data_IF_645382627075
#
_entry.id   IF_645382627075
#
_cell.length_a   1.000
_cell.length_b   1.000
_cell.length_c   1.000
_cell.angle_alpha   90.00
_cell.angle_beta   90.00
_cell.angle_gamma   90.00
#
_symmetry.space_group_name_H-M   'P 1'
#
loop_
_entity.id
_entity.type
_entity.pdbx_description
1 polymer ?
#
# COMPACT_ATOMS: atom_id res chain seq x y z
N UNK A 1 -46.47 -85.50 5.64
CA UNK A 1 -45.06 -85.09 5.88
C UNK A 1 -44.37 -83.76 5.20
N UNK A 2 -44.28 -82.88 5.72
CA UNK A 2 -44.20 -81.64 5.01
C UNK A 2 -42.51 -81.99 3.95
N UNK A 3 -42.89 -81.20 2.67
CA UNK A 3 -41.51 -81.24 2.41
C UNK A 3 -40.67 -80.26 1.29
N UNK A 4 -40.99 -79.26 2.43
CA UNK A 4 -40.59 -77.87 2.26
C UNK A 4 -38.76 -78.27 2.22
N UNK A 5 -37.81 -77.36 1.00
CA UNK A 5 -36.97 -77.37 0.70
C UNK A 5 -36.46 -76.29 0.97
N UNK A 6 -35.53 -75.86 1.64
CA UNK A 6 -34.92 -74.57 1.67
C UNK A 6 -33.30 -74.15 1.32
N UNK A 7 -32.88 -73.28 0.73
CA UNK A 7 -31.26 -73.41 0.22
C UNK A 7 -30.82 -71.77 0.52
N UNK A 8 -29.53 -72.12 0.53
CA UNK A 8 -29.03 -70.57 0.11
C UNK A 8 -28.95 -70.20 -1.37
N UNK A 9 -29.37 -69.38 -1.50
CA UNK A 9 -29.38 -68.90 -2.86
C UNK A 9 -27.93 -67.88 -3.12
N UNK A 10 -27.26 -68.58 -4.21
CA UNK A 10 -26.31 -67.31 -5.01
C UNK A 10 -26.16 -66.50 -4.69
N UNK A 11 -25.54 -65.35 -4.51
CA UNK A 11 -25.63 -64.05 -4.53
C UNK A 11 -25.11 -64.08 -6.37
N UNK A 12 -25.93 -62.70 -6.81
CA UNK A 12 -25.95 -62.12 -8.24
C UNK A 12 -24.66 -61.69 -8.55
N UNK A 13 -24.39 -62.10 -9.50
CA UNK A 13 -22.71 -61.22 -9.90
C UNK A 13 -22.78 -59.56 -9.46
N UNK A 14 -21.56 -59.58 -8.25
CA UNK A 14 -21.48 -58.12 -8.38
C UNK A 14 -21.82 -57.88 -7.30
N UNK A 15 -22.93 -58.55 -6.45
CA UNK A 15 -23.61 -58.65 -5.25
C UNK A 15 -23.19 -59.61 -4.30
N UNK A 16 -23.34 -59.28 -2.60
CA UNK A 16 -22.94 -59.76 -1.49
C UNK A 16 -24.69 -60.25 -0.94
N UNK A 17 -24.69 -61.21 -0.47
CA UNK A 17 -25.93 -61.99 0.61
C UNK A 17 -25.76 -61.34 1.90
N UNK A 18 -26.38 -60.77 2.30
CA UNK A 18 -26.24 -59.94 4.11
C UNK A 18 -26.69 -61.17 4.57
N UNK A 19 -27.84 -62.16 4.64
CA UNK A 19 -28.11 -63.18 5.22
C UNK A 19 -26.93 -64.27 5.15
N UNK A 20 -27.29 -65.32 6.12
CA UNK A 20 -26.41 -66.21 5.94
C UNK A 20 -27.32 -67.78 6.71
N UNK A 21 -27.72 -68.64 6.03
CA UNK A 21 -28.02 -69.96 6.41
C UNK A 21 -27.55 -71.39 6.52
N UNK A 22 -27.69 -71.87 7.84
CA UNK A 22 -27.28 -72.97 8.96
C UNK A 22 -27.86 -74.12 9.18
N UNK A 23 -27.47 -75.28 8.55
CA UNK A 23 -28.69 -76.46 9.32
C UNK A 23 -28.04 -76.68 10.55
N UNK A 24 -28.58 -76.60 11.51
CA UNK A 24 -29.31 -77.40 12.48
C UNK A 24 -28.64 -78.90 13.19
N UNK A 25 -28.60 -79.16 14.43
CA UNK A 25 -28.71 -80.62 14.62
C UNK A 25 -28.15 -81.61 13.91
N UNK A 26 -26.81 -81.45 13.39
CA UNK A 26 -25.91 -82.37 13.07
C UNK A 26 -26.32 -82.61 11.63
N UNK A 27 -27.73 -82.56 10.37
CA UNK A 27 -27.76 -82.68 9.29
C UNK A 27 -27.66 -82.25 8.48
N UNK A 28 -27.56 -82.67 7.17
CA UNK A 28 -27.22 -82.23 5.82
C UNK A 28 -28.23 -81.29 5.28
N UNK A 29 -28.04 -80.04 4.41
CA UNK A 29 -29.17 -79.77 3.59
C UNK A 29 -29.97 -80.71 2.81
N UNK A 30 -31.13 -80.30 2.80
CA UNK A 30 -32.69 -81.12 2.35
C UNK A 30 -32.70 -82.98 3.00
N UNK A 31 -32.30 -83.03 4.23
CA UNK A 31 -32.50 -83.46 5.40
C UNK A 31 -33.90 -84.13 5.48
N UNK A 32 -34.92 -84.48 5.89
CA UNK A 32 -36.08 -84.99 6.22
C UNK A 32 -35.95 -84.68 7.82
N UNK A 33 -36.73 -83.15 8.16
CA UNK A 33 -36.51 -82.93 9.72
C UNK A 33 -35.57 -82.14 9.99
N UNK A 34 -34.81 -81.91 8.55
CA UNK A 34 -33.46 -80.65 8.80
C UNK A 34 -33.81 -79.25 9.55
N UNK A 35 -33.07 -78.35 10.29
CA UNK A 35 -34.23 -77.23 10.97
C UNK A 35 -32.70 -76.22 10.13
N UNK A 36 -33.05 -75.12 9.47
CA UNK A 36 -32.37 -73.98 9.13
C UNK A 36 -32.81 -72.36 10.05
N UNK A 37 -31.33 -72.53 10.37
CA UNK A 37 -31.17 -71.12 11.19
C UNK A 37 -30.68 -69.78 10.01
N UNK A 38 -31.67 -68.90 9.89
CA UNK A 38 -31.23 -67.60 9.11
C UNK A 38 -31.37 -66.79 10.20
N UNK A 39 -29.72 -66.19 9.75
CA UNK A 39 -29.38 -65.08 10.42
C UNK A 39 -29.01 -63.84 9.75
N UNK A 40 -28.69 -62.47 10.04
CA UNK A 40 -28.15 -61.26 9.55
C UNK A 40 -27.43 -60.90 10.72
N UNK A 41 -26.26 -60.86 10.28
CA UNK A 41 -25.35 -59.95 11.55
C UNK A 41 -25.45 -58.51 11.89
N UNK A 42 -25.31 -57.57 12.52
CA UNK A 42 -25.20 -56.05 13.10
C UNK A 42 -23.65 -55.97 11.71
N UNK A 43 -22.75 -56.56 11.96
CA UNK A 43 -21.46 -56.62 11.61
C UNK A 43 -21.44 -56.62 9.89
N UNK A 44 -22.76 -57.70 9.03
CA UNK A 44 -22.75 -57.21 7.87
C UNK A 44 -23.08 -56.36 7.04
N UNK A 45 -24.49 -55.85 8.27
CA UNK A 45 -24.83 -54.24 7.47
C UNK A 45 -24.24 -53.73 8.01
N UNK A 46 -23.16 -53.38 8.84
CA UNK A 46 -22.42 -52.23 9.37
C UNK A 46 -20.93 -52.22 8.25
N UNK A 47 -20.91 -53.26 7.56
CA UNK A 47 -19.32 -53.27 5.90
C UNK A 47 -19.77 -53.10 5.12
N UNK A 48 -21.13 -53.55 4.91
CA UNK A 48 -22.16 -53.32 3.97
C UNK A 48 -22.53 -51.25 3.46
N UNK A 49 -22.74 -50.99 4.76
CA UNK A 49 -23.19 -49.61 4.54
C UNK A 49 -22.14 -48.86 4.99
N UNK A 50 -20.62 -48.93 5.41
CA UNK A 50 -19.22 -48.62 5.41
C UNK A 50 -19.01 -48.43 3.69
N UNK A 51 -18.86 -49.44 2.89
CA UNK A 51 -18.39 -49.75 1.54
C UNK A 51 -19.49 -48.53 0.83
N UNK A 52 -21.10 -48.77 1.22
CA UNK A 52 -21.30 -48.09 -0.20
C UNK A 52 -21.30 -46.39 0.79
N UNK A 53 -20.12 -45.86 1.38
CA UNK A 53 -20.38 -44.83 1.95
C UNK A 53 -18.57 -44.55 1.52
N UNK A 54 -18.77 -43.09 0.84
CA UNK A 54 -16.91 -42.81 -0.32
C UNK A 54 -17.28 -40.90 0.68
N UNK A 55 -16.17 -40.91 1.84
CA UNK A 55 -15.91 -39.74 2.21
C UNK A 55 -14.24 -39.10 1.46
N UNK A 56 -14.76 -37.90 1.04
CA UNK A 56 -12.99 -37.48 0.60
C UNK A 56 -12.73 -35.73 0.66
N UNK A 57 -11.34 -35.40 1.14
CA UNK A 57 -11.22 -33.84 1.37
C UNK A 57 -9.92 -34.08 0.59
N UNK A 58 -10.02 -32.90 0.35
CA UNK A 58 -8.49 -32.22 -0.27
C UNK A 58 -7.88 -31.07 0.13
N UNK A 59 -7.42 -30.90 0.77
CA UNK A 59 -6.61 -29.43 1.11
C UNK A 59 -6.72 -28.55 0.21
N UNK A 60 -7.67 -27.23 1.04
CA UNK A 60 -7.91 -26.72 2.71
C UNK A 60 -8.61 -27.65 3.48
N UNK A 61 -9.52 -28.50 2.74
CA UNK A 61 -10.58 -29.46 3.46
C UNK A 61 -9.96 -30.68 3.80
N UNK A 62 -9.55 -31.08 4.88
CA UNK A 62 -9.25 -32.53 4.98
C UNK A 62 -10.48 -33.41 5.96
N UNK A 63 -10.69 -34.73 5.86
CA UNK A 63 -11.35 -35.74 6.18
C UNK A 63 -10.80 -36.79 6.71
N UNK A 64 -10.86 -37.00 8.04
CA UNK A 64 -10.23 -38.00 8.86
C UNK A 64 -11.31 -38.75 9.55
N UNK A 65 -11.25 -39.91 9.01
CA UNK A 65 -12.01 -41.15 9.08
C UNK A 65 -11.63 -42.10 10.08
N UNK A 66 -12.36 -42.33 10.57
CA UNK A 66 -12.50 -43.15 12.28
C UNK A 66 -13.50 -44.17 12.36
N UNK A 67 -13.05 -45.08 12.63
CA UNK A 67 -13.90 -46.44 12.63
C UNK A 67 -14.11 -46.81 13.99
N UNK A 68 -15.36 -46.75 14.96
CA UNK A 68 -15.32 -47.53 16.27
C UNK A 68 -16.70 -48.39 16.24
N UNK A 69 -16.55 -49.82 16.90
CA UNK A 69 -17.69 -50.76 16.44
C UNK A 69 -18.45 -50.82 15.82
N UNK A 70 -17.75 -50.69 14.09
CA UNK A 70 -18.48 -51.22 12.91
C UNK A 70 -19.58 -49.23 12.36
N UNK A 71 -18.89 -48.41 13.24
CA UNK A 71 -19.59 -47.08 12.84
C UNK A 71 -18.51 -46.30 12.64
N UNK A 72 -18.45 -45.71 11.29
CA UNK A 72 -17.48 -44.46 11.23
C UNK A 72 -18.21 -43.08 11.30
N UNK A 73 -17.29 -42.49 11.61
CA UNK A 73 -17.34 -41.42 11.93
C UNK A 73 -16.11 -40.56 11.55
N UNK A 74 -16.38 -39.34 10.83
CA UNK A 74 -16.02 -38.13 10.00
C UNK A 74 -15.60 -37.20 10.25
N UNK A 75 -14.48 -36.62 10.53
CA UNK A 75 -13.75 -35.36 10.90
C UNK A 75 -13.70 -34.91 9.89
N UNK A 76 -14.19 -33.93 9.54
CA UNK A 76 -13.83 -32.93 8.59
C UNK A 76 -13.56 -31.52 9.34
N UNK A 77 -12.35 -30.88 8.53
CA UNK A 77 -11.33 -30.06 9.43
C UNK A 77 -10.99 -28.64 7.95
N UNK A 78 -11.45 -27.84 8.41
CA UNK A 78 -10.77 -26.70 7.56
C UNK A 78 -8.98 -25.87 7.75
N UNK A 79 -7.52 -26.43 7.01
CA UNK A 79 -6.87 -25.69 7.15
C UNK A 79 -6.61 -24.39 7.02
N UNK A 80 -6.87 -23.41 7.54
CA UNK A 80 -7.19 -22.03 6.91
C UNK A 80 -5.59 -21.39 6.41
N UNK A 81 -4.56 -22.04 6.79
CA UNK A 81 -3.55 -21.61 6.46
C UNK A 81 -3.24 -22.36 4.82
N UNK A 82 -3.28 -23.29 4.23
CA UNK A 82 -3.72 -24.05 3.25
C UNK A 82 -5.04 -23.10 2.69
N UNK A 83 -5.46 -22.73 3.12
CA UNK A 83 -6.45 -21.84 2.33
C UNK A 83 -6.08 -20.79 1.83
N UNK A 84 -5.49 -20.10 2.60
CA UNK A 84 -5.13 -18.89 2.41
C UNK A 84 -4.06 -18.77 1.00
N UNK A 85 -3.30 -19.73 0.41
CA UNK A 85 -2.30 -20.33 -0.55
C UNK A 85 -3.33 -20.63 -1.79
N UNK A 86 -4.65 -20.56 -1.62
CA UNK A 86 -5.16 -20.63 -2.93
C UNK A 86 -6.01 -19.70 -3.03
N UNK A 87 -6.79 -18.69 -1.96
CA UNK A 87 -8.05 -17.85 -1.95
C UNK A 87 -7.33 -16.66 -2.27
N UNK A 88 -7.17 -15.51 -3.38
CA UNK A 88 -7.20 -14.55 -4.26
C UNK A 88 -7.66 -13.44 -3.09
N UNK A 89 -6.91 -12.72 -3.00
CA UNK A 89 -7.83 -11.26 -2.16
C UNK A 89 -7.32 -10.46 -3.93
N UNK A 90 -9.16 -9.72 -4.25
CA UNK A 90 -8.94 -8.98 -5.66
C UNK A 90 -9.04 -7.25 -4.89
N UNK A 91 -8.25 -6.64 -5.35
CA UNK A 91 -8.55 -5.09 -5.23
C UNK A 91 -7.84 -4.03 -5.90
N UNK A 92 -8.67 -2.80 -5.96
CA UNK A 92 -8.82 -1.42 -6.94
C UNK A 92 -7.77 -0.38 -6.30
N UNK A 93 -7.42 -0.14 -7.00
CA UNK A 93 -6.98 1.78 -6.79
C UNK A 93 -7.94 2.40 -7.56
N UNK A 94 -8.70 3.25 -6.90
CA UNK A 94 -9.91 4.34 -7.47
C UNK A 94 -10.81 3.99 -8.45
N UNK A 95 -11.15 2.74 -8.37
CA UNK A 95 -12.15 2.01 -8.97
C UNK A 95 -11.94 1.50 -10.43
N UNK A 96 -10.66 1.74 -11.10
CA UNK A 96 -9.97 0.92 -12.18
C UNK A 96 -10.19 -0.58 -12.54
N UNK A 97 -9.02 -1.34 -12.91
CA UNK A 97 -8.93 -2.58 -13.01
C UNK A 97 -8.26 -3.50 -11.57
N UNK A 98 -8.93 -4.37 -11.78
CA UNK A 98 -8.56 -5.50 -10.40
C UNK A 98 -7.40 -5.47 -10.55
N UNK A 99 -6.74 -5.78 -9.62
CA UNK A 99 -5.22 -6.03 -9.13
C UNK A 99 -5.71 -7.45 -7.82
N UNK A 100 -4.88 -8.79 -7.86
CA UNK A 100 -4.99 -9.66 -7.23
C UNK A 100 -3.67 -9.67 -6.60
N UNK A 101 -3.59 -10.28 -4.82
CA UNK A 101 -2.73 -11.13 -4.25
C UNK A 101 -3.18 -12.06 -3.69
N UNK A 102 -2.68 -13.12 -3.24
CA UNK A 102 -2.88 -14.26 -2.25
C UNK A 102 -3.09 -14.07 -0.95
N UNK A 103 -3.94 -14.71 -0.12
CA UNK A 103 -4.08 -14.26 1.10
C UNK A 103 -2.81 -14.07 1.87
N UNK A 104 -2.30 -15.10 1.60
CA UNK A 104 -1.16 -15.92 2.28
C UNK A 104 0.11 -15.06 2.36
N UNK A 105 0.24 -13.92 1.25
CA UNK A 105 0.86 -13.12 0.83
C UNK A 105 0.63 -11.63 1.99
N UNK A 106 -0.82 -11.56 1.65
CA UNK A 106 -0.89 -10.42 2.17
C UNK A 106 -1.01 -8.82 1.63
N UNK A 107 -1.54 -7.79 1.67
CA UNK A 107 -1.01 -6.38 1.44
C UNK A 107 0.01 -6.45 1.70
N UNK A 108 0.86 -5.25 0.51
CA UNK A 108 2.31 -5.02 1.11
C UNK A 108 1.75 -3.09 0.41
N UNK A 109 1.81 -2.58 1.19
CA UNK A 109 1.61 -0.82 1.57
C UNK A 109 3.47 0.12 1.34
N UNK A 110 3.85 0.49 0.18
CA UNK A 110 4.99 0.91 -0.11
C UNK A 110 4.94 1.97 -0.07
N UNK A 111 6.21 3.08 0.43
CA UNK A 111 6.16 4.21 0.47
C UNK A 111 6.42 4.75 -1.16
N UNK A 112 5.66 6.07 -1.60
CA UNK A 112 6.31 6.44 -2.94
C UNK A 112 6.71 7.88 -3.04
N UNK A 113 7.25 8.58 -4.00
CA UNK A 113 8.28 9.24 -3.96
C UNK A 113 8.49 10.07 -3.05
N UNK A 114 7.33 10.86 -2.49
CA UNK A 114 6.80 12.11 -1.53
C UNK A 114 6.35 11.55 -0.29
N UNK A 115 5.96 10.21 0.06
CA UNK A 115 5.26 9.87 0.63
C UNK A 115 5.83 8.87 1.85
N UNK A 116 5.48 8.49 2.79
CA UNK A 116 6.04 7.38 3.74
C UNK A 116 4.47 6.35 4.12
N UNK A 117 4.98 5.36 3.88
CA UNK A 117 3.33 4.08 4.36
C UNK A 117 3.90 3.87 5.50
N UNK A 118 2.82 3.76 6.26
CA UNK A 118 2.94 2.82 7.69
C UNK A 118 1.77 2.10 8.40
N UNK A 119 1.94 1.43 9.03
CA UNK A 119 0.88 0.41 9.20
C UNK A 119 0.67 0.09 10.80
N UNK A 120 -0.40 0.46 11.79
CA UNK A 120 -0.86 0.03 12.97
C UNK A 120 -1.61 -0.86 13.32
N UNK A 121 -1.87 -1.68 14.29
CA UNK A 121 -2.92 -2.11 14.58
C UNK A 121 -4.39 -1.49 14.18
N UNK A 122 -5.28 -3.22 13.45
CA UNK A 122 -6.26 -2.97 13.22
C UNK A 122 -6.62 -2.84 11.72
N UNK A 123 -5.27 -3.02 11.16
CA UNK A 123 -5.29 -2.51 9.53
C UNK A 123 -5.13 -1.11 9.49
N UNK A 124 -5.07 -0.48 10.31
CA UNK A 124 -4.85 1.26 10.32
C UNK A 124 -3.91 1.47 9.14
N UNK A 125 -3.99 1.44 8.19
CA UNK A 125 -2.77 2.39 7.30
C UNK A 125 -2.64 3.60 7.01
N UNK A 126 -1.75 4.11 6.97
CA UNK A 126 -1.07 5.71 7.38
C UNK A 126 -0.26 6.25 6.00
N UNK A 127 -0.60 7.24 5.51
CA UNK A 127 0.25 8.02 4.03
C UNK A 127 0.94 9.29 4.98
N UNK A 128 2.12 9.71 5.41
CA UNK A 128 2.36 11.04 5.75
C UNK A 128 3.55 11.45 4.28
N UNK A 129 3.23 12.78 4.41
CA UNK A 129 3.51 13.73 2.73
C UNK A 129 5.09 13.93 4.13
N UNK A 130 6.13 13.42 3.11
CA UNK A 130 7.43 13.66 3.36
C UNK A 130 7.72 14.79 2.59
N UNK A 131 7.80 16.47 4.11
CA UNK A 131 8.22 17.14 3.83
C UNK A 131 9.53 17.54 3.54
N UNK A 132 10.19 18.75 2.54
CA UNK A 132 11.20 19.45 2.47
C UNK A 132 11.48 20.96 3.03
N UNK A 133 12.31 21.10 3.32
CA UNK A 133 12.06 22.86 3.76
C UNK A 133 13.51 23.56 3.00
N UNK A 134 12.94 24.29 2.47
CA UNK A 134 13.51 25.56 2.07
C UNK A 134 14.45 26.33 3.08
N UNK A 135 15.65 26.90 2.27
CA UNK A 135 17.19 27.43 2.76
C UNK A 135 16.83 28.95 2.45
N UNK A 136 16.87 29.92 2.98
CA UNK A 136 17.47 30.98 2.35
C UNK A 136 18.74 31.61 2.74
N UNK A 137 20.03 31.52 1.79
CA UNK A 137 21.81 31.79 1.90
C UNK A 137 21.96 33.56 1.11
N UNK A 138 22.19 34.50 1.75
CA UNK A 138 22.58 35.49 1.29
C UNK A 138 21.33 36.07 0.26
N UNK A 139 20.22 36.33 0.95
CA UNK A 139 19.00 36.81 0.11
C UNK A 139 18.51 35.60 -0.87
N UNK A 140 18.98 34.69 -1.07
CA UNK A 140 18.68 33.73 -2.22
C UNK A 140 18.33 32.41 -1.84
N UNK A 141 16.86 31.43 -2.38
CA UNK A 141 16.18 30.60 -1.44
C UNK A 141 16.90 29.69 -2.67
N UNK A 142 16.74 28.66 -1.30
CA UNK A 142 17.73 27.07 -2.19
C UNK A 142 16.63 25.97 -1.50
N UNK A 143 16.78 24.48 -2.20
CA UNK A 143 16.42 23.87 -1.27
C UNK A 143 17.33 23.29 0.02
N UNK A 144 16.86 22.92 1.07
CA UNK A 144 17.51 22.40 2.20
C UNK A 144 18.14 21.64 1.97
N UNK A 145 19.41 21.40 1.60
CA UNK A 145 20.46 20.06 1.18
C UNK A 145 21.40 20.28 0.57
N UNK A 146 23.00 20.77 0.71
CA UNK A 146 24.28 20.97 0.04
C UNK A 146 24.38 20.14 -0.77
N UNK A 147 25.06 20.36 -1.68
CA UNK A 147 26.26 20.08 -2.15
C UNK A 147 27.18 20.79 -2.29
N UNK A 148 27.77 19.76 -1.50
CA UNK A 148 29.25 20.66 -0.85
C UNK A 148 30.05 20.38 -2.56
N UNK A 149 30.48 20.67 -3.09
CA UNK A 149 31.24 20.66 -4.46
C UNK A 149 30.95 19.84 -6.01
N UNK A 150 29.89 20.63 -6.06
CA UNK A 150 30.53 19.89 -7.88
C UNK A 150 29.22 19.09 -8.20
N UNK A 151 28.37 18.33 -7.44
CA UNK A 151 27.65 17.62 -8.92
C UNK A 151 26.18 18.04 -8.65
N UNK A 152 25.93 17.99 -9.49
CA UNK A 152 24.27 18.62 -10.29
C UNK A 152 23.30 17.47 -9.62
N UNK A 153 22.39 17.82 -8.45
CA UNK A 153 21.17 16.50 -8.69
C UNK A 153 21.29 15.06 -7.69
N UNK A 154 21.07 14.85 -6.31
CA UNK A 154 20.21 14.09 -5.86
C UNK A 154 19.54 14.38 -4.21
N UNK A 155 18.15 14.05 -3.83
CA UNK A 155 17.59 15.01 -2.92
C UNK A 155 16.96 16.44 -3.46
N UNK A 156 15.83 16.22 -3.16
CA UNK A 156 15.35 17.45 -3.96
C UNK A 156 15.24 18.63 -4.44
N UNK A 157 14.93 17.66 -5.94
CA UNK A 157 14.58 18.96 -7.11
C UNK A 157 12.91 19.25 -7.02
N UNK A 158 12.39 18.09 -6.76
CA UNK A 158 10.92 18.18 -6.25
C UNK A 158 10.60 18.26 -5.13
N UNK A 159 10.62 19.27 -4.48
CA UNK A 159 10.36 18.92 -2.51
C UNK A 159 8.66 19.43 -2.25
N UNK A 160 8.04 18.73 -1.17
CA UNK A 160 6.48 19.61 -0.82
C UNK A 160 7.12 20.53 0.35
N UNK A 161 6.69 21.84 0.44
CA UNK A 161 7.01 22.74 1.08
C UNK A 161 5.68 22.85 1.88
N UNK A 162 5.80 23.15 2.77
CA UNK A 162 4.42 23.17 3.58
C UNK A 162 4.40 25.20 3.01
N UNK A 163 3.07 25.55 3.21
CA UNK A 163 2.71 27.18 3.53
C UNK A 163 3.45 28.12 4.37
N UNK A 164 3.79 27.55 5.67
CA UNK A 164 4.75 28.42 6.40
C UNK A 164 6.24 28.64 5.91
N UNK A 165 6.96 27.33 5.12
CA UNK A 165 8.06 27.09 4.72
C UNK A 165 8.07 28.29 3.53
N UNK A 166 7.50 28.31 2.60
CA UNK A 166 6.83 28.95 1.37
C UNK A 166 7.35 30.63 1.78
N UNK A 167 6.14 31.13 3.21
CA UNK A 167 6.09 32.36 3.69
C UNK A 167 7.50 32.46 4.58
N UNK A 168 8.06 31.98 4.88
CA UNK A 168 9.44 32.16 5.53
C UNK A 168 10.39 32.33 4.76
N UNK A 169 10.57 31.09 3.69
CA UNK A 169 11.36 31.46 2.67
C UNK A 169 11.64 32.96 1.90
N UNK A 170 9.90 33.26 1.91
CA UNK A 170 10.06 34.53 1.14
C UNK A 170 10.41 35.87 1.68
N UNK A 171 10.03 35.93 3.16
CA UNK A 171 9.85 36.79 4.29
C UNK A 171 11.96 36.81 4.32
N UNK A 172 12.40 36.01 4.19
CA UNK A 172 13.92 36.18 4.14
C UNK A 172 14.70 35.97 3.18
N UNK A 173 14.34 35.78 2.32
CA UNK A 173 14.91 36.17 0.46
C UNK A 173 14.99 37.98 0.65
N UNK A 174 16.47 38.16 0.02
CA UNK A 174 16.42 40.04 -0.42
C UNK A 174 17.54 39.98 -1.36
N UNK A 175 17.32 40.63 -2.01
CA UNK A 175 18.61 41.52 -2.83
C UNK A 175 19.17 42.70 -1.74
N UNK A 176 20.51 43.00 -2.77
CA UNK A 176 21.76 43.82 -1.29
C UNK A 176 22.26 44.55 -2.51
N UNK A 177 21.31 45.70 -1.77
CA UNK A 177 21.98 47.56 -1.83
C UNK A 177 23.35 47.82 -1.20
N UNK A 178 23.99 47.76 -2.46
CA UNK A 178 25.56 48.40 -1.93
C UNK A 178 25.95 50.16 -2.82
N UNK A 179 26.08 51.09 -2.07
CA UNK A 179 27.17 52.49 -2.62
C UNK A 179 28.07 52.33 -2.56
N UNK A 180 28.59 52.77 -4.06
CA UNK A 180 30.21 52.95 -4.14
C UNK A 180 30.35 53.95 -4.32
N UNK A 181 31.53 54.51 -4.86
CA UNK A 181 32.04 55.73 -5.40
C UNK A 181 33.35 55.47 -6.46
N UNK A 182 33.18 56.33 -7.16
CA UNK A 182 34.62 57.01 -8.17
C UNK A 182 35.36 57.92 -7.64
N UNK A 183 34.87 58.61 -7.99
CA UNK A 183 35.81 60.40 -7.60
C UNK A 183 34.62 60.92 -6.60
N UNK A 184 33.07 60.77 -6.40
CA UNK A 184 32.39 61.39 -5.56
C UNK A 184 32.20 60.72 -4.20
N UNK A 185 31.26 61.21 -3.96
CA UNK A 185 31.10 60.85 -1.90
C UNK A 185 30.15 59.92 -1.29
N UNK A 186 30.97 58.81 -0.98
CA UNK A 186 29.32 57.95 0.14
C UNK A 186 30.06 58.05 1.35
N UNK A 187 29.08 58.53 1.98
CA UNK A 187 28.64 58.52 3.61
C UNK A 187 28.50 56.93 4.09
N UNK A 188 28.62 56.54 5.15
CA UNK A 188 28.12 54.79 5.68
C UNK A 188 28.14 53.89 4.95
N UNK A 189 29.03 53.57 4.39
CA UNK A 189 28.83 52.31 3.45
C UNK A 189 29.02 51.19 4.46
N UNK A 190 27.67 50.70 4.41
CA UNK A 190 27.08 49.51 4.52
C UNK A 190 25.99 49.09 3.51
N UNK A 191 26.74 47.74 3.15
CA UNK A 191 25.65 47.00 2.02
C UNK A 191 24.29 46.41 2.69
N UNK A 192 23.30 46.85 2.60
CA UNK A 192 22.14 46.51 2.90
C UNK A 192 21.36 45.41 2.33
N UNK A 193 20.99 44.68 3.05
CA UNK A 193 19.92 43.63 2.48
C UNK A 193 18.21 44.06 2.40
N UNK A 194 17.89 44.28 1.56
CA UNK A 194 16.09 44.89 0.96
C UNK A 194 15.76 43.69 0.85
N UNK A 195 14.73 42.97 1.57
CA UNK A 195 13.34 42.09 2.03
C UNK A 195 12.28 42.44 1.12
N UNK A 196 11.31 41.01 0.98
CA UNK A 196 9.81 41.35 0.74
C UNK A 196 9.27 42.19 1.89
N UNK A 197 8.39 43.30 1.33
CA UNK A 197 7.90 44.36 1.82
C UNK A 197 8.59 45.67 2.31
N UNK A 198 9.86 45.42 2.02
CA UNK A 198 10.84 46.68 2.61
C UNK A 198 10.36 48.02 1.73
N UNK A 199 10.86 48.99 2.15
CA UNK A 199 10.81 50.22 1.15
C UNK A 199 11.92 50.28 0.87
N UNK A 200 12.36 50.83 -0.14
CA UNK A 200 13.54 51.52 -0.58
C UNK A 200 13.36 52.93 -1.47
N UNK A 201 14.13 53.99 -0.37
CA UNK A 201 14.06 55.48 -0.22
C UNK A 201 14.94 56.33 -1.09
N UNK A 202 14.73 56.88 -2.12
CA UNK A 202 15.97 57.68 -2.94
C UNK A 202 15.39 59.33 -2.54
N UNK A 203 16.89 59.81 -2.15
CA UNK A 203 15.88 61.39 -1.88
C UNK A 203 17.30 61.89 -2.85
N UNK A 204 16.33 62.63 -3.18
CA UNK A 204 16.68 64.00 -4.38
C UNK A 204 17.74 64.85 -3.72
N UNK A 205 18.52 64.97 -4.10
CA UNK A 205 19.62 66.42 -3.91
C UNK A 205 19.65 67.74 -4.58
N UNK A 206 20.30 68.65 -4.09
CA UNK A 206 19.57 70.07 -5.34
C UNK A 206 19.79 70.11 -6.90
N UNK A 207 20.71 68.93 -6.79
CA UNK A 207 20.88 69.07 -8.48
C UNK A 207 20.44 67.53 -9.15
N UNK A 208 19.96 66.92 -8.67
CA UNK A 208 19.14 65.56 -8.85
C UNK A 208 17.67 65.48 -9.10
N UNK A 209 16.83 65.42 -10.07
CA UNK A 209 15.72 64.91 -10.16
C UNK A 209 15.49 63.62 -10.80
N UNK A 210 14.62 63.03 -9.34
CA UNK A 210 14.12 61.66 -9.71
C UNK A 210 12.58 61.39 -9.94
N UNK A 211 12.63 60.72 -11.35
CA UNK A 211 11.37 60.39 -11.57
C UNK A 211 10.77 58.84 -11.47
N UNK A 212 9.97 58.90 -10.99
CA UNK A 212 9.37 57.48 -10.97
C UNK A 212 8.06 57.06 -11.82
N UNK A 213 8.44 56.23 -13.01
CA UNK A 213 7.17 56.07 -13.75
C UNK A 213 7.07 54.28 -13.36
N UNK A 214 6.04 54.07 -13.17
CA UNK A 214 5.39 52.47 -13.58
C UNK A 214 5.24 51.88 -14.09
N UNK A 215 5.59 50.42 -14.39
CA UNK A 215 6.47 49.78 -15.55
C UNK A 215 5.48 48.51 -16.50
N UNK A 216 5.75 48.17 -17.28
CA UNK A 216 5.01 47.05 -18.25
C UNK A 216 6.43 46.72 -19.02
N UNK A 217 7.68 46.76 -18.28
CA UNK A 217 9.02 46.42 -18.73
C UNK A 217 10.29 47.22 -18.63
N UNK A 218 11.53 46.55 -18.69
CA UNK A 218 12.03 46.52 -17.47
C UNK A 218 12.78 47.81 -16.72
N UNK A 219 13.13 47.80 -15.61
CA UNK A 219 13.88 48.98 -14.48
C UNK A 219 15.34 49.71 -15.28
N UNK A 220 14.05 50.81 -16.22
CA UNK A 220 14.52 51.79 -16.68
C UNK A 220 14.47 53.45 -14.98
N UNK A 221 15.23 53.23 -14.52
CA UNK A 221 15.27 54.43 -13.45
C UNK A 221 16.17 55.72 -14.02
N UNK A 222 15.57 56.46 -14.88
CA UNK A 222 15.82 57.34 -15.07
C UNK A 222 16.47 59.00 -14.28
N UNK A 223 17.95 58.66 -13.55
CA UNK A 223 18.51 59.61 -12.93
C UNK A 223 19.00 61.01 -14.00
N UNK A 224 18.50 62.19 -13.97
CA UNK A 224 19.09 63.37 -14.63
C UNK A 224 19.79 64.14 -13.65
N UNK A 225 21.02 64.65 -13.87
CA UNK A 225 21.95 65.62 -13.50
C UNK A 225 21.48 66.79 -13.88
N UNK A 226 20.77 67.81 -13.08
CA UNK A 226 20.40 69.17 -13.72
C UNK A 226 21.82 70.15 -12.81
N UNK A 227 22.62 70.28 -14.19
CA UNK A 227 23.80 70.96 -13.34
C UNK A 227 23.22 73.00 -13.90
N UNK A 228 23.20 73.56 -13.03
CA UNK A 228 23.15 74.99 -12.97
C UNK A 228 23.75 75.50 -14.07
N UNK A 229 24.04 76.36 -15.40
CA UNK A 229 24.66 76.68 -16.39
C UNK A 229 25.40 78.13 -15.60
N UNK A 230 26.54 77.54 -14.74
CA UNK A 230 27.01 79.15 -14.50
C UNK A 230 27.76 79.55 -15.69
N UNK A 231 26.89 80.82 -16.21
CA UNK A 231 27.12 82.11 -17.05
C UNK A 231 28.27 82.63 -16.27
N UNK A 232 29.47 82.52 -16.35
CA UNK A 232 30.38 83.36 -15.94
C UNK A 232 30.14 84.66 -17.15
N UNK A 233 29.81 85.30 -16.86
CA UNK A 233 29.72 86.44 -17.33
C UNK A 233 31.37 87.14 -17.58
N UNK A 234 32.41 87.00 -19.01
CA UNK A 234 33.42 87.67 -19.09
C UNK A 234 32.88 89.49 -19.33
N UNK A 235 33.73 89.82 -18.66
CA UNK A 235 33.59 91.20 -18.74
C UNK A 235 34.66 92.00 -19.73
N UNK A 236 34.46 92.52 -20.69
CA UNK A 236 34.57 92.98 -22.07
C UNK A 236 36.41 93.12 -22.27
#
# INVERSE_FOLDING_TARGET
MSTEIVEKKAAQAGDENLADITVADGKNAGDMGAKYEVSVSKKAVQKAAQDAIKVSGTSPITVNKTTDNGVDDYAVSFNGTEAAKSIPLTYKANGNNDKTVMLNKGLNFTDGTMTTASVANDGVVKYDVNLSTIKVENGKAAVAGTPVNGANGTDGKDGVATVQNVVDALNKAAWTVAASKSEGEVAGNASKEVKNGDTVTYDAGKNIKITQTTRNSPLQQKMMLNLPLLLQGIPN
#
